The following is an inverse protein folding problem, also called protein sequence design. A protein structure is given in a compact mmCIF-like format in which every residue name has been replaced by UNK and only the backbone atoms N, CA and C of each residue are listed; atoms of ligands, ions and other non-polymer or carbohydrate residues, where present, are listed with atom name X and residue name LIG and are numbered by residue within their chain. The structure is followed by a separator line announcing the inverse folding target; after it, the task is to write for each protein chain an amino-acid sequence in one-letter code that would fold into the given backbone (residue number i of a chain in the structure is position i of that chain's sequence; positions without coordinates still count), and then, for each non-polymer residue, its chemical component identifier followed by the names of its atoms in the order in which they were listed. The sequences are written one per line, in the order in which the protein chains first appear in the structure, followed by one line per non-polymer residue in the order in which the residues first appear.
data_IF_408665980396
#
_entry.id   IF_408665980396
#
_cell.length_a   1.000
_cell.length_b   1.000
_cell.length_c   1.000
_cell.angle_alpha   90.00
_cell.angle_beta   90.00
_cell.angle_gamma   90.00
#
_symmetry.space_group_name_H-M   'P 1'
#
loop_
_entity.id
_entity.type
_entity.pdbx_description
1 polymer ?
#
# COMPACT_ATOMS: atom_id res chain seq x y z
N UNK A 1 18.66 23.39 -17.91
CA UNK A 1 18.25 23.28 -17.02
C UNK A 1 18.15 22.40 -15.58
N UNK A 2 19.02 22.88 -14.27
CA UNK A 2 19.71 22.03 -13.53
C UNK A 2 18.54 21.77 -12.96
N UNK A 3 18.46 19.94 -12.60
CA UNK A 3 17.37 19.87 -11.82
C UNK A 3 18.48 19.69 -10.54
N UNK A 4 17.69 20.48 -9.11
CA UNK A 4 18.17 19.99 -8.15
C UNK A 4 17.68 18.58 -7.90
N UNK A 5 18.45 17.65 -7.60
CA UNK A 5 18.21 16.36 -7.09
C UNK A 5 17.90 16.45 -5.42
N UNK A 6 16.20 16.43 -5.51
CA UNK A 6 15.51 16.79 -3.86
C UNK A 6 15.59 15.68 -3.55
N UNK A 7 16.43 14.28 -3.43
CA UNK A 7 16.70 13.33 -2.44
C UNK A 7 15.93 13.26 -1.07
N UNK A 8 14.98 12.27 -0.35
CA UNK A 8 14.43 11.97 0.20
C UNK A 8 16.41 12.30 1.64
N UNK A 9 15.37 13.11 2.74
CA UNK A 9 16.57 13.27 3.87
C UNK A 9 16.91 11.86 4.35
N UNK A 10 18.09 11.65 3.91
CA UNK A 10 18.55 10.26 4.49
C UNK A 10 18.61 9.96 5.97
N UNK A 11 18.68 10.82 6.97
CA UNK A 11 18.56 10.68 8.05
C UNK A 11 17.52 10.17 8.76
N UNK A 12 16.22 11.09 8.43
CA UNK A 12 15.26 10.62 8.62
C UNK A 12 14.59 9.30 7.83
N UNK A 13 14.92 8.87 6.35
CA UNK A 13 14.84 7.80 5.73
C UNK A 13 15.38 6.70 6.67
N UNK A 14 17.11 6.68 6.88
CA UNK A 14 17.74 5.52 7.67
C UNK A 14 16.51 5.41 9.30
N UNK A 15 16.60 6.71 9.88
CA UNK A 15 15.91 6.04 11.22
C UNK A 15 14.77 5.42 11.02
N UNK A 16 13.46 5.81 10.23
CA UNK A 16 12.06 5.49 9.98
C UNK A 16 12.49 4.14 9.32
N UNK A 17 13.19 3.81 8.86
CA UNK A 17 13.24 2.22 7.87
C UNK A 17 13.76 1.39 8.80
N UNK A 18 14.89 1.76 9.50
CA UNK A 18 15.43 0.54 10.73
C UNK A 18 14.54 0.75 11.85
N UNK A 19 13.29 1.71 12.66
CA UNK A 19 12.22 1.44 13.16
C UNK A 19 11.55 0.54 12.86
N UNK A 20 11.00 0.64 11.68
CA UNK A 20 10.02 -0.75 11.19
C UNK A 20 10.21 -1.59 10.58
N UNK A 21 11.76 -1.80 10.15
CA UNK A 21 12.56 -3.50 10.26
C UNK A 21 12.44 -4.08 11.12
N UNK A 22 12.68 -3.44 12.60
CA UNK A 22 13.00 -3.62 13.80
C UNK A 22 11.78 -4.50 14.37
N UNK A 23 10.75 -3.34 14.25
CA UNK A 23 9.41 -3.76 14.41
C UNK A 23 8.88 -5.13 13.86
N UNK A 24 9.00 -5.12 12.45
CA UNK A 24 8.53 -6.78 11.55
C UNK A 24 9.36 -7.54 11.64
N UNK A 25 10.96 -7.48 11.90
CA UNK A 25 11.78 -8.72 12.01
C UNK A 25 11.83 -9.28 13.48
N UNK A 26 12.07 -7.82 14.66
CA UNK A 26 12.63 -8.52 16.01
C UNK A 26 11.39 -8.95 16.59
N UNK A 27 10.18 -8.04 16.30
CA UNK A 27 8.84 -7.72 17.12
C UNK A 27 8.17 -8.28 16.74
N UNK A 28 7.73 -8.52 15.19
CA UNK A 28 6.69 -9.71 15.03
C UNK A 28 7.20 -10.87 14.42
N UNK A 29 8.91 -11.36 14.01
CA UNK A 29 9.55 -12.33 13.68
C UNK A 29 9.44 -12.43 11.96
N UNK A 30 9.16 -11.44 11.53
CA UNK A 30 8.90 -11.72 9.93
C UNK A 30 10.15 -11.81 9.40
N UNK A 31 9.91 -12.43 8.29
CA UNK A 31 11.15 -12.09 7.01
C UNK A 31 11.35 -11.11 6.58
N UNK A 32 12.72 -10.78 6.01
CA UNK A 32 12.94 -9.51 4.69
C UNK A 32 13.15 -10.26 3.74
N UNK A 33 12.64 -10.12 2.72
CA UNK A 33 12.90 -10.36 1.26
C UNK A 33 12.94 -9.68 0.27
N UNK A 34 13.94 -9.92 -0.89
CA UNK A 34 13.76 -8.83 -1.67
C UNK A 34 13.04 -9.37 -3.28
N UNK A 35 12.16 -8.31 -3.52
CA UNK A 35 11.34 -8.47 -4.76
C UNK A 35 11.21 -8.21 -6.06
N UNK A 36 12.15 -7.28 -5.91
CA UNK A 36 12.55 -6.83 -7.29
C UNK A 36 13.58 -7.58 -8.31
N UNK A 37 14.19 -8.91 -7.72
CA UNK A 37 14.79 -9.45 -8.59
C UNK A 37 14.10 -10.31 -10.10
N UNK A 38 12.86 -10.33 -9.68
CA UNK A 38 12.38 -10.81 -10.58
C UNK A 38 11.08 -10.10 -11.18
N UNK A 39 11.09 -11.00 -12.29
CA UNK A 39 9.93 -10.53 -13.91
C UNK A 39 8.31 -10.49 -13.39
N UNK A 40 7.73 -10.02 -13.34
CA UNK A 40 5.73 -10.40 -13.00
C UNK A 40 5.59 -8.94 -13.25
N UNK A 41 4.41 -9.85 -13.83
CA UNK A 41 3.36 -8.56 -14.78
C UNK A 41 2.06 -8.27 -13.59
N UNK A 42 2.23 -9.14 -12.55
CA UNK A 42 1.33 -8.99 -11.37
C UNK A 42 1.65 -8.00 -10.09
N UNK A 43 3.37 -7.75 -10.74
CA UNK A 43 3.24 -6.62 -9.91
C UNK A 43 3.14 -5.32 -10.27
N UNK A 44 2.55 -5.48 -11.64
CA UNK A 44 2.03 -3.93 -12.28
C UNK A 44 0.85 -3.80 -11.43
N UNK A 45 0.36 -3.48 -10.05
CA UNK A 45 -0.83 -3.45 -9.39
C UNK A 45 -1.90 -2.28 -9.73
N UNK A 46 -2.77 -1.99 -8.76
CA UNK A 46 -3.84 -0.89 -8.54
C UNK A 46 -4.17 -0.32 -9.54
N UNK A 47 -3.03 0.30 -10.45
CA UNK A 47 -3.88 1.65 -11.19
C UNK A 47 -3.03 1.06 -12.57
N UNK A 48 -3.91 0.22 -13.79
CA UNK A 48 -2.49 0.06 -14.73
C UNK A 48 -2.46 1.03 -15.78
N UNK A 49 -3.17 2.40 -15.76
CA UNK A 49 -2.68 3.05 -16.28
C UNK A 49 -1.33 4.34 -16.07
N UNK A 50 -0.99 3.72 -14.74
CA UNK A 50 0.44 4.72 -14.64
C UNK A 50 1.68 3.35 -14.88
N UNK A 51 1.24 2.26 -15.24
CA UNK A 51 2.81 1.42 -15.46
C UNK A 51 3.27 2.18 -16.15
N UNK A 52 4.99 2.18 -15.43
CA UNK A 52 6.11 2.41 -16.14
C UNK A 52 6.74 0.83 -16.44
N UNK A 53 7.47 0.98 -17.90
CA UNK A 53 7.54 -0.18 -18.18
C UNK A 53 9.03 0.35 -18.79
N UNK A 54 10.08 -1.00 -18.70
CA UNK A 54 11.49 -0.90 -19.29
C UNK A 54 11.63 -2.49 -20.37
N UNK A 55 12.50 -2.19 -21.27
CA UNK A 55 13.05 -3.35 -22.49
C UNK A 55 14.03 -4.33 -21.43
N UNK A 56 13.88 -5.47 -21.32
CA UNK A 56 14.84 -6.47 -20.86
C UNK A 56 14.67 -7.62 -21.88
N UNK A 57 15.91 -8.22 -22.32
CA UNK A 57 16.37 -8.87 -23.30
C UNK A 57 15.18 -9.00 -24.38
N UNK A 58 15.04 -7.56 -25.13
CA UNK A 58 14.40 -7.82 -25.86
C UNK A 58 12.51 -7.99 -25.65
N UNK A 59 12.20 -7.81 -24.50
CA UNK A 59 10.51 -8.29 -24.14
C UNK A 59 10.70 -7.15 -22.93
N UNK A 60 9.05 -6.39 -23.15
CA UNK A 60 8.65 -5.41 -22.76
C UNK A 60 8.04 -5.63 -21.12
N UNK A 61 8.48 -5.30 -19.70
CA UNK A 61 8.56 -6.16 -18.85
C UNK A 61 7.75 -4.33 -17.88
N UNK A 62 7.03 -4.62 -16.73
CA UNK A 62 6.24 -3.34 -15.83
C UNK A 62 7.68 -3.42 -15.22
N UNK A 63 8.31 -1.72 -14.41
CA UNK A 63 8.76 -1.56 -13.37
C UNK A 63 7.84 -1.70 -12.56
N UNK A 64 7.78 -2.39 -11.05
CA UNK A 64 7.11 -2.99 -10.05
C UNK A 64 6.50 -1.28 -9.39
N UNK A 65 4.96 -1.74 -9.04
CA UNK A 65 4.14 -1.04 -8.52
C UNK A 65 4.28 -0.66 -7.13
N UNK A 66 4.65 -2.54 -6.72
CA UNK A 66 4.80 -3.00 -5.69
C UNK A 66 5.16 -4.46 -5.12
N UNK A 67 5.44 -4.88 -4.29
CA UNK A 67 6.22 -6.03 -3.71
C UNK A 67 5.12 -7.21 -3.12
N UNK A 68 4.07 -6.63 -3.23
CA UNK A 68 2.91 -7.53 -3.21
C UNK A 68 2.66 -9.00 -3.47
N UNK A 69 2.55 -9.12 -4.48
CA UNK A 69 2.48 -10.46 -5.49
C UNK A 69 3.84 -11.36 -4.53
N UNK A 70 5.13 -11.19 -4.73
CA UNK A 70 6.07 -11.62 -4.08
C UNK A 70 5.45 -11.95 -2.81
N UNK A 71 5.42 -10.92 -2.00
CA UNK A 71 5.22 -11.08 -0.51
C UNK A 71 4.18 -12.08 -0.28
N UNK A 72 3.09 -12.19 -1.24
CA UNK A 72 2.06 -13.12 -1.11
C UNK A 72 2.75 -15.13 -1.70
N UNK A 73 3.67 -14.67 -2.83
CA UNK A 73 4.40 -15.63 -2.89
C UNK A 73 5.03 -16.92 -2.00
N UNK A 74 6.15 -15.96 -1.21
CA UNK A 74 6.42 -16.16 -0.31
C UNK A 74 5.74 -16.84 0.92
N UNK A 75 4.82 -16.25 1.19
CA UNK A 75 4.15 -16.35 2.32
C UNK A 75 3.36 -17.80 2.44
N UNK A 76 2.86 -18.03 1.30
CA UNK A 76 2.04 -19.14 0.39
C UNK A 76 2.54 -20.11 0.18
N UNK A 77 3.96 -19.59 -0.29
CA UNK A 77 5.41 -21.18 -0.30
C UNK A 77 5.96 -21.84 1.50
N UNK A 78 5.57 -21.18 2.24
CA UNK A 78 6.37 -20.88 3.47
C UNK A 78 5.47 -20.68 4.79
N UNK A 79 4.30 -21.11 4.81
CA UNK A 79 3.14 -21.31 5.79
C UNK A 79 4.00 -21.42 7.26
N UNK A 80 5.15 -22.02 7.26
CA UNK A 80 5.30 -22.05 8.77
C UNK A 80 5.97 -20.37 9.38
N UNK A 81 6.23 -19.77 8.45
CA UNK A 81 6.90 -18.27 8.87
C UNK A 81 5.63 -17.11 8.88
N UNK A 82 6.13 -16.10 10.14
CA UNK A 82 4.90 -16.09 10.34
C UNK A 82 4.62 -14.79 9.25
N UNK A 83 5.02 -13.87 8.34
CA UNK A 83 4.91 -13.20 7.47
C UNK A 83 6.31 -13.01 7.18
N UNK A 84 5.89 -12.04 5.81
CA UNK A 84 7.39 -11.64 5.06
C UNK A 84 7.12 -9.66 5.19
N UNK A 85 8.35 -9.42 4.68
CA UNK A 85 8.40 -7.74 4.40
C UNK A 85 9.28 -7.28 3.57
N UNK A 86 9.04 -6.29 2.62
CA UNK A 86 10.62 -6.57 1.89
C UNK A 86 10.67 -4.24 1.95
N UNK A 87 11.47 -3.84 1.85
CA UNK A 87 11.69 -2.29 1.28
C UNK A 87 11.53 -2.84 -0.49
N UNK A 88 10.82 -2.06 -1.29
CA UNK A 88 10.34 -2.14 -2.40
C UNK A 88 10.82 -0.46 -2.62
N UNK A 89 10.72 -0.19 -4.05
CA UNK A 89 10.68 1.33 -4.75
C UNK A 89 9.20 0.64 -5.77
N UNK A 90 8.34 1.43 -5.69
CA UNK A 90 7.47 1.81 -6.41
C UNK A 90 7.46 2.88 -7.26
N UNK A 91 7.26 2.32 -8.77
CA UNK A 91 7.48 3.35 -9.83
C UNK A 91 5.70 3.28 -10.36
N UNK A 92 5.66 4.56 -10.41
CA UNK A 92 4.17 5.47 -10.76
C UNK A 92 4.47 6.56 -11.98
N UNK A 93 4.03 6.19 -13.30
CA UNK A 93 4.23 6.71 -14.60
C UNK A 93 2.37 7.84 -14.44
N UNK A 94 2.09 8.60 -13.20
CA UNK A 94 1.54 9.38 -13.36
C UNK A 94 1.65 10.68 -14.06
N UNK A 95 0.64 10.66 -14.62
CA UNK A 95 0.69 12.04 -15.92
C UNK A 95 0.67 13.54 -15.08
N UNK A 96 -0.21 13.79 -14.25
CA UNK A 96 -0.50 14.78 -13.35
C UNK A 96 -0.55 14.70 -11.71
N UNK A 97 0.86 14.22 -11.29
CA UNK A 97 1.16 13.78 -9.94
C UNK A 97 0.89 14.91 -9.10
N UNK A 98 -0.51 14.84 -7.80
CA UNK A 98 -0.43 16.24 -6.74
C UNK A 98 0.82 16.24 -6.40
N UNK A 99 0.95 17.87 -6.56
CA UNK A 99 2.30 18.13 -5.36
C UNK A 99 2.00 17.94 -3.92
N UNK A 100 3.01 17.41 -3.69
CA UNK A 100 3.61 17.59 -1.97
C UNK A 100 2.25 15.93 -1.31
N UNK A 101 1.48 15.22 -2.43
CA UNK A 101 0.93 13.86 -2.24
C UNK A 101 1.69 12.74 -2.97
N UNK A 102 1.92 12.75 -4.25
CA UNK A 102 2.09 12.20 -5.12
C UNK A 102 3.45 12.23 -5.56
N UNK A 103 4.27 11.08 -5.36
CA UNK A 103 5.37 10.65 -5.76
C UNK A 103 5.95 9.74 -6.78
N UNK A 104 6.23 10.00 -8.23
CA UNK A 104 6.33 9.24 -9.34
C UNK A 104 7.19 7.82 -9.09
N UNK A 105 8.70 8.08 -8.06
CA UNK A 105 9.46 7.29 -7.75
C UNK A 105 9.38 7.14 -5.82
N UNK A 106 8.75 6.31 -5.59
CA UNK A 106 9.26 6.57 -4.04
C UNK A 106 9.22 4.79 -3.44
N UNK A 107 10.11 5.06 -1.91
CA UNK A 107 10.15 3.74 -1.19
C UNK A 107 9.15 3.30 -0.18
N UNK A 108 8.77 2.04 -0.73
CA UNK A 108 7.21 1.42 -0.01
C UNK A 108 8.02 0.44 0.54
N UNK A 109 7.53 -0.01 2.12
CA UNK A 109 7.71 -0.54 3.56
C UNK A 109 6.77 -1.73 2.87
N UNK A 110 6.62 -3.02 2.47
CA UNK A 110 5.52 -3.72 2.39
C UNK A 110 5.68 -5.00 3.70
N UNK A 111 4.69 -5.21 3.52
CA UNK A 111 4.45 -6.99 4.34
C UNK A 111 2.90 -7.17 4.47
N UNK A 112 3.39 -9.00 4.16
CA UNK A 112 2.19 -9.46 4.22
C UNK A 112 2.45 -10.60 5.34
N UNK A 113 1.28 -10.84 6.00
CA UNK A 113 0.52 -11.86 7.10
C UNK A 113 -0.40 -12.74 7.11
N UNK A 114 0.10 -14.29 7.86
CA UNK A 114 -1.39 -14.81 8.15
C UNK A 114 -2.09 -14.35 8.60
N UNK A 115 -3.74 -14.30 8.78
CA UNK A 115 -4.66 -13.89 9.36
C UNK A 115 -5.68 -12.79 8.37
N UNK A 116 -6.48 -12.59 8.96
CA UNK A 116 -7.71 -11.08 8.27
C UNK A 116 -7.74 -9.82 8.52
N UNK A 117 -8.67 -9.30 8.83
CA UNK A 117 -8.57 -7.94 8.88
C UNK A 117 -8.45 -7.31 10.67
N UNK A 118 -8.66 -8.89 11.62
CA UNK A 118 -8.41 -8.41 12.91
C UNK A 118 -7.12 -8.26 13.42
N UNK A 119 -6.19 -9.56 12.75
CA UNK A 119 -4.36 -9.64 12.78
C UNK A 119 -4.50 -8.40 11.92
N UNK A 120 -4.56 -7.95 10.70
CA UNK A 120 -3.87 -6.53 10.18
C UNK A 120 -4.21 -5.85 11.00
N UNK A 121 -5.47 -4.95 11.36
CA UNK A 121 -5.56 -4.00 12.55
C UNK A 121 -4.64 -3.99 13.56
N UNK A 122 -4.69 -5.42 13.82
CA UNK A 122 -3.87 -5.01 14.92
C UNK A 122 -2.21 -4.63 14.82
N UNK A 123 -1.90 -5.63 13.91
CA UNK A 123 -0.47 -5.03 13.13
C UNK A 123 -0.01 -4.03 13.03
N UNK A 124 -0.78 -3.26 12.16
CA UNK A 124 -0.67 -1.71 12.47
C UNK A 124 -0.95 -0.55 12.97
N UNK A 125 -1.97 -1.16 14.21
CA UNK A 125 -1.85 -0.61 15.55
C UNK A 125 -0.95 -0.68 16.15
N UNK A 126 -0.27 -2.02 16.41
CA UNK A 126 0.88 -2.21 17.30
C UNK A 126 2.40 -1.92 16.61
N UNK A 127 2.19 -1.51 14.97
CA UNK A 127 3.59 -0.82 14.23
C UNK A 127 3.47 0.84 14.97
N UNK A 128 1.92 1.31 14.70
CA UNK A 128 1.84 2.87 15.34
C UNK A 128 2.37 3.28 16.54
N UNK A 129 2.30 2.09 17.33
CA UNK A 129 2.33 2.34 18.71
C UNK A 129 3.78 2.74 19.05
N UNK A 130 4.18 1.17 17.84
CA UNK A 130 5.84 1.07 18.04
C UNK A 130 6.82 2.58 17.55
N UNK A 131 5.73 2.99 16.54
CA UNK A 131 6.77 4.20 15.77
C UNK A 131 6.21 5.55 16.89
N UNK A 132 5.73 5.70 18.30
CA UNK A 132 5.47 6.59 19.01
C UNK A 132 3.91 7.23 18.91
N UNK A 133 3.12 6.64 18.15
CA UNK A 133 1.83 7.57 17.65
C UNK A 133 1.29 7.63 18.83
N UNK A 134 -0.01 8.14 18.96
CA UNK A 134 -0.45 8.09 20.31
C UNK A 134 -2.17 7.67 19.84
N UNK A 135 -2.69 6.56 20.54
CA UNK A 135 -4.12 6.15 20.54
C UNK A 135 -4.88 7.20 20.81
N UNK A 136 -6.23 7.51 21.38
CA UNK A 136 -7.32 8.08 21.29
C UNK A 136 -7.38 8.00 23.37
N UNK A 137 -8.60 8.54 23.72
CA UNK A 137 -8.73 8.25 24.98
C UNK A 137 -9.57 6.62 25.10
N UNK A 138 -10.21 6.42 24.43
CA UNK A 138 -10.72 4.68 25.03
C UNK A 138 -9.54 3.79 24.57
N UNK A 139 -8.55 4.41 24.11
CA UNK A 139 -7.12 2.84 23.88
C UNK A 139 -7.16 2.59 22.38
N UNK A 140 -8.02 3.35 21.77
CA UNK A 140 -7.79 2.78 20.27
C UNK A 140 -7.84 3.77 19.11
N UNK A 141 -7.38 3.82 18.30
CA UNK A 141 -6.91 4.26 16.79
C UNK A 141 -8.61 4.91 16.25
N UNK A 142 -8.88 6.15 16.10
CA UNK A 142 -10.15 6.42 15.34
C UNK A 142 -10.17 5.93 14.14
N UNK A 143 -11.55 5.56 13.78
CA UNK A 143 -11.75 4.61 12.72
C UNK A 143 -13.60 4.65 12.49
N UNK A 144 -13.56 4.46 11.05
CA UNK A 144 -14.93 4.50 10.27
C UNK A 144 -14.70 3.30 8.84
N UNK A 145 -15.83 3.20 8.78
CA UNK A 145 -16.36 2.53 7.59
C UNK A 145 -16.42 3.41 6.57
N UNK A 146 -16.06 3.02 5.43
CA UNK A 146 -15.83 3.98 4.34
C UNK A 146 -17.04 4.99 3.63
N UNK A 147 -18.32 3.98 3.43
CA UNK A 147 -19.70 4.49 3.14
C UNK A 147 -20.40 5.42 4.49
N UNK A 148 -20.01 5.16 5.29
CA UNK A 148 -20.22 5.94 7.03
C UNK A 148 -19.81 7.32 6.77
N UNK A 149 -18.59 7.29 6.53
CA UNK A 149 -17.55 8.57 6.55
C UNK A 149 -17.84 9.09 4.85
N UNK A 150 -18.37 8.43 3.45
CA UNK A 150 -18.93 9.14 2.67
C UNK A 150 -20.22 10.04 3.24
N UNK A 151 -21.67 9.07 4.58
CA UNK A 151 -22.81 10.11 4.35
C UNK A 151 -22.09 11.23 5.59
N UNK A 152 -21.30 11.12 6.39
CA UNK A 152 -20.87 12.60 7.06
C UNK A 152 -20.33 13.48 6.05
N UNK A 153 -19.63 13.56 5.06
CA UNK A 153 -18.96 14.56 4.47
C UNK A 153 -19.95 14.62 3.36
N UNK A 154 -20.88 14.69 2.72
CA UNK A 154 -22.45 14.44 2.28
C UNK A 154 -21.97 14.04 0.87
N UNK A 155 -20.65 13.16 0.78
CA UNK A 155 -20.36 12.00 -0.16
C UNK A 155 -21.87 10.86 -0.91
N UNK A 156 -22.10 10.96 -1.93
CA UNK A 156 -23.21 10.25 -2.65
C UNK A 156 -22.43 8.98 -2.50
N UNK A 157 -23.25 8.06 -1.75
CA UNK A 157 -22.63 6.51 -1.21
C UNK A 157 -22.70 5.56 -2.25
N UNK A 158 -23.79 5.91 -3.46
CA UNK A 158 -23.58 4.96 -4.96
C UNK A 158 -22.76 5.28 -5.96
N UNK A 159 -22.34 6.32 -6.19
CA UNK A 159 -21.47 6.94 -7.13
C UNK A 159 -20.29 7.74 -6.56
N UNK A 160 -20.35 8.13 -5.55
CA UNK A 160 -18.92 9.33 -5.18
C UNK A 160 -18.02 8.78 -4.93
N UNK A 161 -16.88 9.06 -4.26
CA UNK A 161 -15.70 8.36 -3.76
C UNK A 161 -15.45 9.32 -2.83
N UNK A 162 -14.86 9.53 -2.15
CA UNK A 162 -13.76 10.02 -1.01
C UNK A 162 -12.43 10.63 -1.84
N UNK A 163 -12.57 11.85 -2.13
CA UNK A 163 -11.09 12.99 -2.77
C UNK A 163 -10.76 13.14 -1.40
N UNK A 164 -8.98 13.75 -1.84
CA UNK A 164 -8.06 14.32 -1.02
C UNK A 164 -8.35 15.63 0.08
N UNK A 165 -9.72 16.03 -0.41
CA UNK A 165 -10.23 17.10 0.63
C UNK A 165 -11.20 16.58 1.61
N UNK A 166 -11.54 14.89 1.29
CA UNK A 166 -11.92 14.23 2.41
C UNK A 166 -11.09 13.79 3.42
N UNK A 167 -10.04 13.96 2.72
CA UNK A 167 -8.82 12.95 3.70
C UNK A 167 -8.23 14.08 4.83
N UNK A 168 -7.93 15.29 4.21
CA UNK A 168 -7.35 16.50 4.55
C UNK A 168 -8.37 16.46 5.75
N UNK A 169 -9.61 16.94 5.90
CA UNK A 169 -10.56 16.64 6.41
C UNK A 169 -11.21 15.12 7.33
N UNK A 170 -10.17 14.50 7.22
CA UNK A 170 -10.30 13.05 8.22
C UNK A 170 -9.47 13.38 9.28
N UNK A 171 -8.68 14.15 9.22
CA UNK A 171 -6.79 14.46 9.92
C UNK A 171 -7.03 15.51 10.33
N UNK A 172 -8.25 16.66 10.04
CA UNK A 172 -8.98 17.50 10.97
C UNK A 172 -9.97 17.12 12.32
N UNK A 173 -10.65 16.53 11.73
CA UNK A 173 -12.02 16.28 12.32
C UNK A 173 -11.59 14.86 13.68
N UNK A 174 -10.33 13.91 13.00
CA UNK A 174 -9.93 12.63 14.16
C UNK A 174 -8.93 12.83 14.44
N UNK A 175 -7.98 13.92 14.25
CA UNK A 175 -6.30 14.04 14.69
C UNK A 175 -5.42 13.38 13.25
N UNK A 176 -4.47 12.99 14.15
CA UNK A 176 -3.03 12.24 13.56
C UNK A 176 -3.11 11.33 12.35
N UNK A 177 -4.12 10.16 12.96
CA UNK A 177 -4.70 8.99 12.54
C UNK A 177 -6.03 8.08 12.63
N UNK A 178 -6.15 8.11 11.01
CA UNK A 178 -7.73 7.43 11.36
C UNK A 178 -7.55 5.99 10.46
N UNK A 179 -8.36 5.33 10.94
CA UNK A 179 -8.41 3.84 9.92
C UNK A 179 -9.81 3.87 9.46
N UNK A 180 -9.50 4.60 7.78
CA UNK A 180 -10.97 4.31 6.95
C UNK A 180 -11.01 2.68 6.30
N UNK A 181 -11.95 1.86 6.90
CA UNK A 181 -12.30 0.68 6.54
C UNK A 181 -13.26 0.01 5.47
N UNK A 182 -13.53 -0.90 5.13
CA UNK A 182 -14.12 -1.48 4.79
C UNK A 182 -15.08 -0.77 2.74
N UNK A 183 -13.52 -0.80 2.33
CA UNK A 183 -14.15 -0.07 0.78
C UNK A 183 -14.84 -0.34 -0.21
N UNK A 184 -15.72 -0.15 -1.01
CA UNK A 184 -17.20 -0.84 -1.75
C UNK A 184 -16.42 -0.93 -2.72
N UNK A 185 -17.12 -1.51 -3.78
CA UNK A 185 -16.85 -2.20 -5.17
C UNK A 185 -16.97 -0.95 -6.16
N UNK A 186 -17.28 -0.10 -5.76
CA UNK A 186 -17.22 1.03 -6.98
C UNK A 186 -15.89 1.66 -6.85
N UNK A 187 -14.55 1.81 -5.81
CA UNK A 187 -13.80 2.12 -5.42
C UNK A 187 -12.44 1.14 -6.06
N UNK A 188 -13.22 0.17 -6.76
CA UNK A 188 -12.66 -0.63 -7.59
C UNK A 188 -11.30 -1.02 -6.94
N UNK A 189 -11.48 -1.91 -5.55
CA UNK A 189 -10.40 -2.62 -4.94
C UNK A 189 -9.96 -3.48 -5.87
N UNK A 190 -8.49 -3.50 -5.91
CA UNK A 190 -7.63 -4.65 -6.19
C UNK A 190 -8.39 -6.17 -6.51
N UNK A 191 -7.89 -7.04 -7.52
CA UNK A 191 -8.46 -8.13 -7.93
C UNK A 191 -8.82 -9.25 -6.75
N UNK A 192 -7.05 -9.38 -6.05
CA UNK A 192 -7.25 -10.53 -4.60
C UNK A 192 -7.31 -9.95 -3.17
N UNK A 193 -8.22 -8.66 -3.44
CA UNK A 193 -8.97 -7.91 -1.98
C UNK A 193 -9.77 -9.18 -1.44
N UNK A 194 -10.58 -9.39 -0.52
CA UNK A 194 -11.41 -10.22 -0.14
C UNK A 194 -12.78 -9.55 -0.06
N UNK A 195 -13.60 -9.91 -0.75
CA UNK A 195 -14.78 -9.45 -1.06
C UNK A 195 -15.99 -9.97 0.34
N UNK A 196 -16.62 -9.00 0.95
CA UNK A 196 -17.35 -9.24 2.33
C UNK A 196 -18.50 -10.06 1.78
N UNK A 197 -19.19 -11.10 2.70
CA UNK A 197 -20.29 -11.73 2.61
C UNK A 197 -21.74 -11.38 1.65
N UNK A 198 -21.67 -9.70 1.86
CA UNK A 198 -22.52 -8.75 1.19
C UNK A 198 -21.89 -8.60 -0.21
N UNK A 199 -20.97 -8.62 -0.68
CA UNK A 199 -20.92 -8.67 -2.38
C UNK A 199 -20.52 -7.65 -2.67
N UNK A 200 -20.42 -6.39 -1.87
CA UNK A 200 -20.77 -4.65 -2.13
C UNK A 200 -19.45 -4.43 -1.51
N UNK A 201 -18.36 -4.59 -0.68
CA UNK A 201 -17.75 -3.93 -0.07
C UNK A 201 -16.36 -5.33 0.17
N UNK A 202 -14.74 -4.64 -0.40
CA UNK A 202 -13.91 -5.58 0.04
C UNK A 202 -13.73 -5.52 1.59
N UNK A 203 -12.51 -6.76 2.23
CA UNK A 203 -11.86 -5.81 3.46
C UNK A 203 -10.72 -5.33 3.11
N UNK A 204 -10.66 -4.01 3.29
CA UNK A 204 -10.05 -3.19 3.10
C UNK A 204 -9.50 -2.08 3.69
N UNK A 205 -8.59 -1.58 4.53
CA UNK A 205 -7.88 -0.17 5.23
C UNK A 205 -7.07 0.45 4.47
N UNK A 206 -7.37 1.48 4.81
CA UNK A 206 -6.45 2.82 4.17
C UNK A 206 -6.31 3.54 5.93
N UNK A 207 -4.44 3.39 6.42
CA UNK A 207 -4.61 4.52 7.53
C UNK A 207 -3.89 5.87 6.97
N UNK A 208 -5.22 6.37 7.05
CA UNK A 208 -5.20 7.99 7.02
C UNK A 208 -4.26 9.33 7.69
N UNK A 209 -2.89 9.35 7.80
CA UNK A 209 -1.89 10.53 8.60
C UNK A 209 -2.28 11.26 8.39
N UNK A 210 -2.37 12.43 8.87
CA UNK A 210 -2.04 13.65 8.85
C UNK A 210 -2.46 14.17 7.80
N UNK A 211 -4.13 13.72 7.30
CA UNK A 211 -5.03 14.28 6.13
C UNK A 211 -4.32 13.36 4.53
N UNK A 212 -3.40 12.38 4.97
CA UNK A 212 -2.73 11.24 3.96
C UNK A 212 -2.88 10.45 3.71
N UNK A 213 -3.45 8.96 2.95
CA UNK A 213 -3.17 7.99 2.65
C UNK A 213 -1.49 7.44 3.12
N UNK A 214 -1.13 6.66 4.17
CA UNK A 214 -0.07 6.49 4.48
C UNK A 214 0.56 4.88 4.38
N UNK A 215 -0.62 4.11 4.80
CA UNK A 215 -0.81 2.73 4.57
C UNK A 215 -1.54 2.57 3.62
N UNK A 216 -2.18 1.53 3.40
CA UNK A 216 -2.91 0.98 2.27
C UNK A 216 -2.86 -0.53 2.45
N UNK A 217 -3.95 -1.36 3.06
CA UNK A 217 -3.72 -2.77 3.22
C UNK A 217 -5.31 -3.38 2.98
N UNK A 218 -5.02 -5.00 2.99
CA UNK A 218 -6.33 -5.76 2.32
C UNK A 218 -6.02 -6.90 3.30
N UNK A 219 -7.02 -7.84 3.67
CA UNK A 219 -7.48 -9.07 3.67
C UNK A 219 -7.27 -9.52 1.95
N UNK A 220 -6.58 -10.47 1.83
CA UNK A 220 -6.66 -11.28 0.54
C UNK A 220 -7.83 -12.43 0.56
N UNK A 221 -8.46 -12.60 -1.07
CA UNK A 221 -9.55 -13.26 -1.08
C UNK A 221 -8.46 -14.80 -0.99
N UNK A 222 -8.81 -16.07 -0.86
CA UNK A 222 -9.09 -17.78 -0.90
C UNK A 222 -9.37 -18.37 -1.79
N UNK A 223 -10.48 -17.60 -2.42
CA UNK A 223 -10.94 -17.99 -3.69
C UNK A 223 -10.62 -18.14 -4.76
N UNK A 224 -9.86 -18.96 -5.56
CA UNK A 224 -9.13 -18.40 -6.73
C UNK A 224 -10.04 -18.56 -8.45
N UNK A 225 -11.59 -18.83 -8.20
CA UNK A 225 -12.00 -18.29 -9.20
C UNK A 225 -13.14 -17.04 -9.00
N UNK A 226 -13.04 -16.58 -7.79
CA UNK A 226 -13.30 -15.40 -7.87
C UNK A 226 -12.32 -14.52 -7.91
N UNK A 227 -11.18 -14.53 -7.71
CA UNK A 227 -10.31 -13.54 -8.10
C UNK A 227 -10.05 -13.65 -9.41
N UNK A 228 -10.11 -14.69 -9.79
CA UNK A 228 -9.98 -14.83 -11.79
C UNK A 228 -11.11 -14.00 -12.41
N UNK A 229 -12.42 -14.40 -11.52
CA UNK A 229 -13.45 -13.32 -12.34
C UNK A 229 -13.04 -12.33 -12.16
N UNK A 230 -12.81 -11.83 -10.92
CA UNK A 230 -12.53 -9.98 -10.29
C UNK A 230 -11.26 -9.57 -11.65
N UNK A 231 -9.90 -10.41 -11.99
CA UNK A 231 -9.15 -9.88 -12.18
C UNK A 231 -9.74 -9.33 -13.94
N UNK A 232 -10.19 -10.01 -14.59
CA UNK A 232 -10.85 -10.00 -15.86
C UNK A 232 -12.49 -8.82 -15.97
N UNK A 233 -12.78 -8.63 -14.04
CA UNK A 233 -13.64 -7.63 -14.70
C UNK A 233 -13.87 -6.25 -14.21
N UNK A 234 -12.85 -6.18 -12.70
CA UNK A 234 -12.30 -5.12 -12.67
C UNK A 234 -11.81 -3.83 -13.62
N UNK A 235 -12.67 -2.68 -13.22
CA UNK A 235 -13.06 -1.59 -14.56
C UNK A 235 -13.07 -1.96 -15.99
N UNK A 236 -14.19 -2.30 -15.41
CA UNK A 236 -15.21 -2.82 -16.68
C UNK A 236 -14.11 -3.71 -17.63
N UNK A 237 -13.05 -4.47 -17.03
CA UNK A 237 -12.08 -5.52 -18.11
C UNK A 237 -11.22 -4.56 -18.48
N UNK A 238 -11.08 -3.46 -18.21
CA UNK A 238 -9.94 -1.89 -18.73
C UNK A 238 -8.80 -2.95 -18.05
N UNK A 239 -8.45 -3.35 -16.84
CA UNK A 239 -7.07 -3.84 -16.04
C UNK A 239 -6.50 -4.58 -16.54
N UNK A 240 -7.44 -5.96 -17.10
CA UNK A 240 -6.98 -7.15 -17.79
C UNK A 240 -6.51 -6.86 -19.68
N UNK A 241 -7.05 -6.10 -19.79
CA UNK A 241 -7.05 -5.54 -21.43
C UNK A 241 -5.63 -5.04 -21.61
N UNK A 242 -5.28 -4.00 -20.63
CA UNK A 242 -4.46 -2.75 -20.87
C UNK A 242 -3.22 -4.22 -20.08
N UNK A 243 -2.72 -4.96 -19.41
CA UNK A 243 -2.09 -5.92 -19.31
C UNK A 243 -1.85 -6.64 -20.16
N UNK A 244 -2.86 -7.19 -21.39
CA UNK A 244 -2.76 -8.11 -22.33
C UNK A 244 -2.04 -7.39 -23.35
N UNK A 245 -2.74 -5.67 -24.20
CA UNK A 245 -2.04 -5.15 -24.95
C UNK A 245 -0.51 -5.20 -24.27
N UNK A 246 -0.14 -4.99 -23.36
CA UNK A 246 1.39 -3.85 -23.17
C UNK A 246 1.98 -5.27 -22.98
N UNK A 247 1.87 -6.42 -22.36
CA UNK A 247 2.84 -7.19 -21.71
C UNK A 247 2.52 -8.77 -22.47
N UNK A 248 1.90 -9.22 -23.29
CA UNK A 248 1.24 -9.98 -24.45
C UNK A 248 0.54 -11.48 -23.24
N UNK A 249 -1.00 -11.61 -23.82
CA UNK A 249 -1.87 -12.22 -23.20
C UNK A 249 -1.65 -13.57 -22.75
N UNK A 250 -1.12 -14.36 -23.78
CA UNK A 250 -0.60 -15.68 -22.47
C UNK A 250 0.57 -15.73 -21.68
N UNK A 251 1.61 -14.15 -21.61
CA UNK A 251 2.33 -14.46 -20.45
C UNK A 251 1.88 -14.07 -19.31
N UNK A 252 0.98 -13.14 -19.44
CA UNK A 252 -0.44 -12.60 -18.29
C UNK A 252 -0.96 -13.54 -17.93
N UNK A 253 -1.49 -14.50 -18.63
CA UNK A 253 -2.41 -15.69 -18.12
C UNK A 253 -1.68 -16.69 -17.33
N UNK A 254 -0.56 -17.26 -18.31
CA UNK A 254 0.16 -18.05 -17.47
C UNK A 254 0.81 -17.92 -16.20
N UNK A 255 1.09 -16.20 -15.80
CA UNK A 255 1.21 -15.68 -14.40
C UNK A 255 0.33 -15.95 -13.23
N UNK A 256 -0.64 -15.55 -14.02
CA UNK A 256 -2.46 -15.46 -13.23
C UNK A 256 -2.69 -17.14 -13.15
N UNK A 257 -2.24 -17.87 -13.90
CA UNK A 257 -2.56 -19.57 -13.85
C UNK A 257 -1.78 -20.15 -12.56
N UNK A 258 -0.05 -19.81 -13.06
CA UNK A 258 0.76 -20.50 -11.71
C UNK A 258 0.27 -19.73 -10.29
N UNK A 259 -0.53 -18.11 -10.08
CA UNK A 259 -0.83 -17.87 -8.74
C UNK A 259 -1.97 -18.17 -8.59
N UNK A 260 -3.28 -18.46 -9.31
CA UNK A 260 -4.48 -19.19 -8.79
C UNK A 260 -4.40 -20.83 -8.62
N UNK A 261 -3.29 -21.62 -8.86
CA UNK A 261 -2.96 -23.21 -8.53
C UNK A 261 -2.18 -23.30 -6.49
N UNK A 262 -1.98 -21.61 -6.23
CA UNK A 262 -1.50 -21.99 -4.90
C UNK A 262 -2.21 -22.63 -4.06
N UNK A 263 -2.67 -22.98 -2.72
CA UNK A 263 -2.87 -23.23 -1.72
C UNK A 263 -3.40 -21.95 -0.75
N UNK A 264 -4.70 -21.56 -0.87
CA UNK A 264 -4.37 -20.17 -0.03
C UNK A 264 -5.44 -20.77 0.73
N UNK A 265 -4.74 -19.67 2.04
CA UNK A 265 -5.48 -19.76 3.66
C UNK A 265 -5.92 -18.32 3.49
N UNK A 266 -5.95 -17.69 5.13
CA UNK A 266 -6.58 -16.36 5.23
C UNK A 266 -5.08 -15.59 5.47
N UNK A 267 -4.79 -14.14 4.74
CA UNK A 267 -4.10 -13.99 4.58
C UNK A 267 -3.78 -12.14 4.71
N UNK A 268 -3.66 -11.34 5.24
CA UNK A 268 -3.86 -10.37 4.70
C UNK A 268 -2.49 -9.44 4.79
N UNK A 269 -2.25 -8.39 4.53
CA UNK A 269 -1.05 -6.94 4.35
C UNK A 269 -1.47 -5.90 3.73
N UNK A 270 0.02 -5.17 3.41
CA UNK A 270 -0.27 -3.27 2.92
C UNK A 270 1.35 -3.21 2.37
N UNK A 271 0.79 -2.15 2.19
CA UNK A 271 2.25 -1.36 1.57
C UNK A 271 2.12 0.35 2.54
N UNK A 272 3.18 0.62 2.90
CA UNK A 272 3.53 1.79 3.80
C UNK A 272 4.23 2.78 2.69
N UNK A 273 3.81 4.11 2.33
CA UNK A 273 4.50 5.03 1.68
C UNK A 273 5.57 5.58 2.79
N UNK A 274 6.88 5.36 2.48
CA UNK A 274 8.03 5.48 3.40
C UNK A 274 7.79 7.01 3.43
N UNK A 275 8.17 8.06 2.18
CA UNK A 275 7.96 9.49 2.35
C UNK A 275 6.79 10.01 3.21
N UNK A 276 5.71 9.28 2.76
CA UNK A 276 4.28 9.85 3.46
C UNK A 276 4.61 9.30 5.43
N UNK A 277 4.89 8.41 5.39
CA UNK A 277 5.36 7.86 7.09
C UNK A 277 6.46 8.78 7.71
N UNK A 278 7.68 9.40 7.05
CA UNK A 278 8.55 10.34 7.50
C UNK A 278 7.46 11.90 7.99
N UNK A 279 7.05 11.79 6.50
CA UNK A 279 6.03 13.02 6.58
C UNK A 279 5.25 13.06 8.14
N UNK A 280 4.51 12.37 7.98
CA UNK A 280 3.46 12.02 9.25
C UNK A 280 4.12 12.11 10.80
N UNK A 281 5.04 11.21 11.11
CA UNK A 281 6.48 11.17 11.73
C UNK A 281 6.52 12.68 12.22
N UNK A 282 7.14 13.41 11.70
CA UNK A 282 8.15 14.94 11.56
C UNK A 282 7.16 15.86 12.08
N UNK A 283 5.38 15.59 11.35
CA UNK A 283 3.92 16.70 11.98
C UNK A 283 3.55 16.39 13.42
N UNK A 284 4.07 15.14 14.08
CA UNK A 284 3.64 14.53 15.38
C UNK A 284 4.90 14.30 16.69
N UNK A 285 5.92 15.09 16.01
CA UNK A 285 6.92 15.71 16.78
C UNK A 285 7.74 14.07 17.32
N UNK A 286 8.08 12.99 15.93
CA UNK A 286 8.43 11.65 16.39
C UNK A 286 9.96 11.35 15.94
N UNK A 287 10.23 12.49 15.08
CA UNK A 287 11.62 12.53 14.38
C UNK A 287 12.39 13.72 15.08
N UNK A 288 13.57 14.03 15.46
CA UNK A 288 14.40 14.81 15.60
C UNK A 288 14.16 16.08 14.56
N UNK A 289 14.10 17.33 14.44
CA UNK A 289 14.34 18.46 14.11
C UNK A 289 15.63 18.19 13.31
N UNK A 290 15.61 18.21 12.14
CA UNK A 290 17.05 18.95 11.24
C UNK A 290 17.95 20.10 12.42
N UNK A 291 18.98 19.49 12.73
CA UNK A 291 19.92 20.45 13.44
C UNK A 291 20.93 21.25 12.33
N UNK A 292 20.21 22.49 12.34
CA UNK A 292 20.30 23.90 11.75
C UNK A 292 21.60 23.64 11.95
N UNK A 293 22.58 23.14 10.71
CA UNK A 293 24.16 23.42 10.80
C UNK A 293 24.37 24.81 10.84
N UNK A 294 25.03 25.74 11.45
CA UNK A 294 24.87 27.27 10.85
C UNK A 294 25.85 27.15 9.50
N UNK A 295 25.18 27.71 9.07
CA UNK A 295 25.79 28.28 7.22
C UNK A 295 27.10 29.08 7.65
N UNK A 296 28.60 28.35 7.56
CA UNK A 296 29.56 28.91 7.35
C UNK A 296 29.72 30.23 6.34
N UNK A 297 28.97 31.11 6.75
CA UNK A 297 29.43 32.02 6.04
C UNK A 297 30.34 32.58 6.72
N UNK A 298 31.86 32.85 6.71
CA UNK A 298 32.77 33.63 6.60
C UNK A 298 33.80 32.87 6.85
N UNK A 299 34.57 33.04 4.93
CA UNK A 299 35.85 32.40 5.24
C UNK A 299 36.01 33.36 3.52
#
# INVERSE_FOLDING_TARGET
IYFKMEGIDYKNFDAVVSKMRTFFRDVKGFREVHTQNKKSILAACEDPTTIATYNYEGEIWPLPQTGQMWLEHYLLEHPDENGFFCLSTSYRNEPDPVPGRHDRIFPMFEFEIKGGMDELRKVEAELLDYLGFNRGADGSYPSGDYDDVCRSYGVDVVSGELENEHEEKLGEDHGPVFFLENFPERTSPFWNMKLQETGTHSNKIDVIMHGIETIGSAERSTDPVAMRNKFYSISDGGYANLLFSQFRKDRVENELDDFMKKDFFVRSGGGIGVTRMIRAMKLSNLLEAPVNTPSNQDC
#
